data_IF_726939166724
#
_entry.id   IF_726939166724
#
_cell.length_a   1.000
_cell.length_b   1.000
_cell.length_c   1.000
_cell.angle_alpha   90.00
_cell.angle_beta   90.00
_cell.angle_gamma   90.00
#
_symmetry.space_group_name_H-M   'P 1'
#
loop_
_entity.id
_entity.type
_entity.pdbx_description
1 polymer ?
#
# COMPACT_ATOMS: atom_id res chain seq x y z
N UNK A 1 -21.30 -17.65 -10.38
CA UNK A 1 -20.97 -16.93 -11.44
C UNK A 1 -19.84 -18.04 -12.32
N UNK A 2 -19.39 -18.49 -13.13
CA UNK A 2 -18.22 -19.34 -13.32
C UNK A 2 -17.27 -18.43 -13.67
N UNK A 3 -16.17 -18.30 -13.23
CA UNK A 3 -14.99 -17.46 -13.57
C UNK A 3 -15.03 -17.43 -15.28
N UNK A 4 -14.74 -16.10 -15.70
CA UNK A 4 -14.74 -15.91 -17.44
C UNK A 4 -12.81 -16.68 -17.38
N UNK A 5 -12.38 -17.57 -18.73
CA UNK A 5 -11.35 -18.22 -18.85
C UNK A 5 -10.32 -17.05 -18.92
N UNK A 6 -9.44 -16.64 -18.28
CA UNK A 6 -8.11 -15.76 -18.22
C UNK A 6 -7.59 -16.17 -20.05
N UNK A 7 -7.66 -15.39 -20.59
CA UNK A 7 -6.68 -15.81 -21.93
C UNK A 7 -5.46 -16.28 -22.14
N UNK A 8 -4.78 -16.74 -22.86
CA UNK A 8 -3.42 -17.24 -22.52
C UNK A 8 -2.61 -16.09 -22.25
N UNK A 9 -2.48 -15.20 -23.41
CA UNK A 9 -1.72 -14.30 -23.06
C UNK A 9 -1.67 -13.20 -21.36
N UNK A 10 -2.66 -13.07 -21.28
CA UNK A 10 -3.09 -12.61 -20.02
C UNK A 10 -2.27 -13.98 -18.77
N UNK A 11 -2.64 -15.04 -18.97
CA UNK A 11 -2.43 -15.74 -18.00
C UNK A 11 -0.51 -15.72 -17.54
N UNK A 12 0.32 -15.41 -19.09
CA UNK A 12 1.92 -15.44 -18.46
C UNK A 12 1.97 -13.84 -18.44
N UNK A 13 1.89 -13.06 -18.34
CA UNK A 13 1.51 -11.52 -18.16
C UNK A 13 1.44 -11.92 -15.87
N UNK A 14 0.34 -12.76 -15.95
CA UNK A 14 0.13 -12.89 -15.01
C UNK A 14 1.12 -14.25 -13.81
N UNK A 15 1.41 -15.12 -14.73
CA UNK A 15 2.44 -15.33 -14.21
C UNK A 15 3.90 -14.48 -13.63
N UNK A 16 4.34 -13.76 -14.62
CA UNK A 16 5.23 -12.80 -14.36
C UNK A 16 5.36 -12.06 -13.07
N UNK A 17 3.93 -11.61 -13.16
CA UNK A 17 3.96 -10.77 -11.75
C UNK A 17 3.81 -11.87 -10.55
N UNK A 18 3.26 -12.61 -10.30
CA UNK A 18 3.41 -13.50 -9.31
C UNK A 18 5.13 -13.96 -9.46
N UNK A 19 5.68 -14.24 -10.53
CA UNK A 19 7.08 -14.76 -10.53
C UNK A 19 8.02 -14.06 -9.10
N UNK A 20 7.90 -12.61 -10.07
CA UNK A 20 8.45 -11.64 -9.76
C UNK A 20 8.55 -11.02 -8.24
N UNK A 21 7.12 -11.22 -7.61
CA UNK A 21 6.59 -10.77 -6.48
C UNK A 21 7.91 -10.98 -5.27
N UNK A 22 8.61 -12.17 -4.90
CA UNK A 22 9.61 -12.72 -4.14
C UNK A 22 10.93 -12.06 -3.90
N UNK A 23 10.84 -11.09 -5.22
CA UNK A 23 12.38 -10.59 -5.01
C UNK A 23 11.86 -9.16 -5.14
N UNK A 24 10.77 -8.74 -4.52
CA UNK A 24 10.51 -7.05 -4.14
C UNK A 24 10.96 -7.26 -2.57
N UNK A 25 11.56 -6.68 -2.39
CA UNK A 25 12.04 -6.61 -0.90
C UNK A 25 12.41 -5.14 0.07
N UNK A 26 12.02 -4.17 -1.42
CA UNK A 26 12.41 -2.67 -0.48
C UNK A 26 10.97 -1.58 -1.01
N UNK A 27 10.96 -0.45 -1.15
CA UNK A 27 10.20 0.39 -1.41
C UNK A 27 10.14 0.48 -3.08
N UNK A 28 11.20 0.75 -3.37
CA UNK A 28 11.65 1.58 -4.04
C UNK A 28 11.50 0.41 -5.66
N UNK A 29 11.19 -1.17 -4.97
CA UNK A 29 11.03 -2.06 -5.85
C UNK A 29 9.56 -2.80 -5.84
N UNK A 30 9.01 -2.30 -4.89
CA UNK A 30 7.45 -2.52 -5.09
C UNK A 30 6.83 -1.53 -5.72
N UNK A 31 7.36 -0.37 -6.06
CA UNK A 31 6.81 0.87 -6.65
C UNK A 31 6.97 0.55 -8.14
N UNK A 32 7.80 0.10 -8.74
CA UNK A 32 8.54 -0.71 -10.03
C UNK A 32 7.72 -1.80 -10.41
N UNK A 33 7.69 -2.56 -9.35
CA UNK A 33 7.05 -3.91 -9.41
C UNK A 33 5.53 -3.61 -10.22
N UNK A 34 4.80 -2.72 -9.36
CA UNK A 34 3.31 -2.43 -9.04
C UNK A 34 2.91 -1.58 -10.85
N UNK A 35 4.29 -0.96 -10.92
CA UNK A 35 3.94 -0.14 -11.95
C UNK A 35 4.94 -0.45 -13.62
N UNK A 36 4.93 -2.03 -13.42
CA UNK A 36 4.92 -3.17 -15.00
C UNK A 36 4.18 -3.60 -14.94
N UNK A 37 4.25 -5.06 -15.24
CA UNK A 37 3.07 -5.82 -15.97
C UNK A 37 2.06 -6.00 -15.50
N UNK A 38 1.71 -5.35 -13.82
CA UNK A 38 1.24 -5.37 -12.62
C UNK A 38 -0.07 -4.23 -13.79
N UNK A 39 0.26 -3.67 -14.15
CA UNK A 39 -0.58 -2.23 -14.63
C UNK A 39 -1.50 -2.88 -15.65
N UNK A 40 -1.40 -3.84 -16.29
CA UNK A 40 -2.49 -4.45 -17.53
C UNK A 40 -3.84 -5.21 -16.53
N UNK A 41 -3.47 -5.48 -15.36
CA UNK A 41 -4.49 -5.61 -14.72
C UNK A 41 -5.04 -5.28 -13.70
N UNK A 42 -4.27 -4.25 -12.91
CA UNK A 42 -4.38 -2.99 -11.78
C UNK A 42 -3.97 -2.05 -12.96
N UNK A 43 -4.74 -0.87 -13.24
CA UNK A 43 -3.97 0.23 -14.00
C UNK A 43 -4.52 0.97 -12.64
N UNK A 44 -3.23 1.81 -12.31
CA UNK A 44 -3.42 2.72 -10.97
C UNK A 44 -2.02 3.95 -11.66
N UNK A 45 -2.38 5.63 -10.77
CA UNK A 45 -1.29 6.29 -11.02
C UNK A 45 -0.54 6.36 -9.12
N UNK A 46 -2.00 6.01 -8.38
CA UNK A 46 -1.77 6.20 -6.86
C UNK A 46 -2.09 4.47 -6.37
N UNK A 47 -0.69 4.34 -5.37
CA UNK A 47 -1.47 3.04 -4.97
C UNK A 47 -0.87 3.37 -3.11
N UNK A 48 -2.12 3.14 -2.33
CA UNK A 48 -1.92 2.91 -1.04
C UNK A 48 -1.73 1.95 -0.09
N UNK A 49 -0.71 1.66 0.34
CA UNK A 49 -0.73 0.04 0.86
C UNK A 49 -0.62 0.48 2.56
N UNK A 50 -1.67 0.00 3.12
CA UNK A 50 -1.41 -0.01 4.61
C UNK A 50 -0.81 -1.51 5.00
N UNK A 51 0.10 -1.41 6.32
CA UNK A 51 0.77 -2.37 7.03
C UNK A 51 0.28 -2.25 8.61
N UNK A 52 -0.22 -3.54 8.88
CA UNK A 52 -0.52 -3.45 10.56
C UNK A 52 1.29 -3.31 11.18
N UNK A 53 1.29 -2.53 11.66
CA UNK A 53 2.57 -2.22 13.05
C UNK A 53 2.80 -2.67 14.46
N UNK A 54 3.44 -3.87 14.66
CA UNK A 54 3.18 -4.25 15.78
C UNK A 54 3.81 -3.13 17.11
N UNK A 55 4.91 -2.79 16.75
CA UNK A 55 5.81 -1.76 17.17
C UNK A 55 4.68 0.05 17.89
N UNK A 56 3.75 -0.27 16.80
CA UNK A 56 2.85 1.12 16.77
C UNK A 56 1.37 0.93 17.27
N UNK A 57 1.35 -0.54 17.22
CA UNK A 57 -0.20 -1.30 17.04
C UNK A 57 -1.28 -0.38 16.40
N UNK A 58 -0.57 0.24 15.50
CA UNK A 58 -1.87 1.09 14.73
C UNK A 58 -1.21 0.16 13.35
N UNK A 59 -2.21 0.57 11.86
CA UNK A 59 -2.09 0.62 10.66
C UNK A 59 -1.52 1.80 10.20
N UNK A 60 -0.10 1.61 9.52
CA UNK A 60 0.85 2.63 8.75
C UNK A 60 0.74 2.25 7.53
N UNK A 61 0.50 3.78 7.12
CA UNK A 61 0.37 3.67 5.46
C UNK A 61 1.48 4.49 4.23
N UNK A 62 1.68 3.71 3.57
CA UNK A 62 2.91 4.47 2.22
C UNK A 62 2.12 4.64 1.38
N UNK A 63 2.24 5.64 1.06
CA UNK A 63 1.95 6.04 -0.72
C UNK A 63 2.93 5.75 -1.61
N UNK A 64 2.22 5.42 -2.90
CA UNK A 64 3.43 5.22 -3.45
C UNK A 64 2.11 6.11 -5.30
N UNK A 65 2.89 6.70 -5.73
CA UNK A 65 2.49 7.77 -7.11
C UNK A 65 3.33 8.04 -8.05
N UNK A 66 2.82 7.49 -9.44
CA UNK A 66 4.02 7.79 -10.61
C UNK A 66 3.56 9.37 -11.06
N UNK A 67 2.65 10.14 -10.74
CA UNK A 67 2.40 11.46 -10.87
C UNK A 67 2.49 12.17 -9.61
N UNK A 68 3.09 13.87 -9.99
CA UNK A 68 2.58 14.08 -8.54
C UNK A 68 1.55 14.87 -8.01
N UNK A 69 1.74 14.58 -6.81
CA UNK A 69 0.20 15.30 -5.81
C UNK A 69 0.82 16.37 -4.89
N UNK A 70 -0.52 17.01 -4.65
CA UNK A 70 -0.24 18.27 -3.86
C UNK A 70 -0.21 17.35 -2.39
N UNK A 71 0.84 18.12 -1.46
CA UNK A 71 1.62 17.47 -0.41
C UNK A 71 0.23 17.27 0.79
N UNK A 72 -0.75 18.37 0.66
CA UNK A 72 -2.04 18.25 1.46
C UNK A 72 -2.54 16.74 1.53
N UNK A 73 -3.11 16.52 -0.10
CA UNK A 73 -3.60 15.62 -0.43
C UNK A 73 -2.48 13.81 -0.08
N UNK A 74 -1.58 13.90 -0.24
CA UNK A 74 -0.31 13.11 -0.03
C UNK A 74 -0.95 13.10 1.86
N UNK A 75 -0.52 13.81 2.91
CA UNK A 75 -0.55 13.64 4.04
C UNK A 75 -1.92 13.28 4.30
N UNK A 76 -3.35 13.48 3.85
CA UNK A 76 -4.65 13.19 4.03
C UNK A 76 -4.37 11.54 3.89
N UNK A 77 -4.17 11.12 3.10
CA UNK A 77 -4.01 10.01 2.19
C UNK A 77 -3.19 8.67 3.20
N UNK A 78 -2.36 9.28 4.29
CA UNK A 78 -1.50 8.47 5.18
C UNK A 78 -2.30 8.12 6.70
N UNK A 79 -3.34 8.89 6.47
CA UNK A 79 -4.39 8.06 7.81
C UNK A 79 -5.27 7.56 7.72
N UNK A 80 -5.23 6.46 9.10
CA UNK A 80 -6.34 5.52 8.61
C UNK A 80 -7.37 6.54 9.28
N UNK A 81 -7.51 7.70 9.62
CA UNK A 81 -8.85 8.14 10.06
C UNK A 81 -9.59 9.74 9.30
N UNK A 82 -8.08 9.18 8.15
CA UNK A 82 -9.25 9.61 6.53
C UNK A 82 -10.29 9.00 6.20
N UNK A 83 -11.37 10.33 5.79
CA UNK A 83 -12.67 10.04 5.51
C UNK A 83 -12.60 9.03 4.38
N UNK A 84 -11.79 9.17 3.42
CA UNK A 84 -11.49 8.56 1.98
C UNK A 84 -10.87 6.50 2.26
N UNK A 85 -10.04 6.82 3.61
CA UNK A 85 -9.71 5.16 4.16
C UNK A 85 -10.79 4.40 4.99
N UNK A 86 -11.25 5.21 5.81
CA UNK A 86 -12.60 5.05 6.61
C UNK A 86 -13.62 4.29 5.13
N UNK A 87 -13.91 5.17 4.17
CA UNK A 87 -14.99 4.73 3.31
C UNK A 87 -14.96 3.64 2.43
N UNK A 88 -13.47 3.40 2.36
CA UNK A 88 -12.89 2.48 1.60
C UNK A 88 -12.47 0.92 2.54
N UNK A 89 -12.48 1.14 3.42
CA UNK A 89 -12.35 0.09 4.31
C UNK A 89 -13.95 -0.56 4.71
N UNK A 90 -14.82 0.28 4.90
CA UNK A 90 -16.49 0.25 4.70
C UNK A 90 -16.99 -0.22 3.52
N UNK A 91 -16.26 -0.01 2.34
CA UNK A 91 -16.86 -0.58 0.67
C UNK A 91 -16.26 -2.04 0.93
N UNK A 92 -15.10 -2.19 1.39
CA UNK A 92 -14.36 -3.79 1.62
C UNK A 92 -15.09 -4.65 2.47
N UNK A 93 -15.76 -4.31 3.42
CA UNK A 93 -16.41 -4.58 4.40
C UNK A 93 -17.49 -5.43 3.64
N UNK A 94 -18.28 -4.19 3.68
CA UNK A 94 -19.49 -4.64 2.93
C UNK A 94 -19.45 -5.47 1.51
N UNK A 95 -18.44 -5.55 0.66
CA UNK A 95 -17.93 -6.95 -0.32
C UNK A 95 -17.74 -8.55 0.34
N UNK A 96 -17.98 -8.30 1.65
CA UNK A 96 -17.43 -9.85 2.18
C UNK A 96 -15.99 -9.96 2.03
N UNK A 97 -15.05 -8.82 2.30
CA UNK A 97 -13.62 -8.90 1.92
C UNK A 97 -13.20 -9.14 0.82
N UNK A 98 -13.89 -9.12 0.14
CA UNK A 98 -13.59 -9.26 -1.42
C UNK A 98 -12.99 -7.93 -1.88
N UNK A 99 -12.40 -7.73 -3.56
CA UNK A 99 -12.00 -6.28 -3.85
C UNK A 99 -13.10 -5.47 -4.14
N UNK A 100 -13.85 -4.33 -4.13
CA UNK A 100 -14.43 -3.38 -4.01
C UNK A 100 -14.00 -2.20 -4.98
N UNK A 101 -14.80 -1.86 -5.54
CA UNK A 101 -14.78 -0.21 -5.74
C UNK A 101 -15.55 0.92 -5.29
N UNK A 102 -14.68 1.67 -4.43
CA UNK A 102 -15.13 2.99 -3.63
C UNK A 102 -15.42 4.12 -4.85
N UNK A 103 -17.07 4.65 -4.91
CA UNK A 103 -16.87 6.45 -5.73
C UNK A 103 -16.89 6.77 -4.87
N UNK A 104 -16.00 7.87 -5.17
CA UNK A 104 -16.16 9.28 -4.38
C UNK A 104 -16.85 10.13 -4.09
N UNK A 105 -17.71 10.30 -5.61
CA UNK A 105 -18.67 11.28 -5.46
C UNK A 105 -19.96 10.43 -4.92
N UNK A 106 -20.38 9.45 -4.66
CA UNK A 106 -21.17 8.57 -3.79
C UNK A 106 -21.26 8.43 -2.95
N UNK A 107 -20.23 7.67 -2.29
CA UNK A 107 -19.98 6.97 -0.80
C UNK A 107 -19.18 7.57 -0.04
N UNK A 108 -18.65 8.94 -0.53
CA UNK A 108 -17.44 9.75 0.16
C UNK A 108 -18.43 11.03 0.63
N UNK A 109 -18.58 11.43 2.09
CA UNK A 109 -19.53 12.94 1.80
C UNK A 109 -18.05 14.26 1.15
N UNK A 110 -18.68 15.19 0.81
CA UNK A 110 -17.66 15.85 0.53
C UNK A 110 -16.60 16.64 1.81
N UNK A 111 -15.79 16.47 1.28
CA UNK A 111 -14.40 16.95 2.43
C UNK A 111 -13.64 17.51 1.62
N UNK A 112 -13.05 18.15 1.78
CA UNK A 112 -11.43 18.87 1.16
C UNK A 112 -10.68 17.77 0.32
N UNK A 113 -10.78 16.80 0.98
CA UNK A 113 -9.45 15.71 0.68
C UNK A 113 -10.11 14.81 -0.85
N UNK A 114 -11.42 14.83 -0.60
CA UNK A 114 -12.28 13.79 -1.64
C UNK A 114 -12.42 15.22 -2.89
N UNK A 115 -12.57 16.37 -2.14
CA UNK A 115 -12.77 17.22 -3.48
C UNK A 115 -11.63 17.34 -4.49
N UNK A 116 -10.18 17.40 -3.76
CA UNK A 116 -8.68 17.70 -4.27
C UNK A 116 -8.46 16.41 -5.22
N UNK A 117 -9.01 15.37 -4.89
CA UNK A 117 -8.91 13.95 -5.60
C UNK A 117 -10.28 14.15 -6.60
N UNK A 118 -11.08 14.57 -6.29
CA UNK A 118 -11.96 14.86 -7.62
C UNK A 118 -11.83 15.57 -8.88
N UNK A 119 -11.16 16.67 -8.09
CA UNK A 119 -10.52 17.63 -9.03
C UNK A 119 -9.30 17.17 -10.02
N UNK A 120 -8.80 16.30 -9.76
CA UNK A 120 -7.40 15.55 -10.18
C UNK A 120 -7.95 14.22 -11.24
N UNK A 121 -9.48 13.90 -11.10
CA UNK A 121 -9.71 13.06 -12.13
C UNK A 121 -9.84 11.83 -11.38
N UNK A 122 -9.90 11.54 -10.14
CA UNK A 122 -10.03 10.20 -9.12
C UNK A 122 -11.61 10.42 -8.92
N UNK A 123 -12.24 9.42 -9.12
CA UNK A 123 -13.38 9.30 -8.90
C UNK A 123 -13.69 7.45 -8.00
N UNK A 124 -13.27 6.92 -9.14
CA UNK A 124 -13.24 5.42 -8.66
C UNK A 124 -11.85 5.03 -7.76
N UNK A 125 -11.91 4.19 -6.69
CA UNK A 125 -10.90 3.91 -6.23
C UNK A 125 -11.31 2.16 -5.66
N UNK A 126 -10.31 1.05 -6.80
CA UNK A 126 -10.07 0.24 -6.07
C UNK A 126 -9.76 -0.31 -4.74
N UNK A 127 -10.62 -1.11 -3.77
CA UNK A 127 -10.17 -1.58 -2.50
C UNK A 127 -9.36 -2.47 -1.79
N UNK A 128 -9.06 -3.49 -1.19
CA UNK A 128 -8.96 -4.78 -1.03
C UNK A 128 -8.00 -4.75 0.56
N UNK A 129 -8.55 -5.92 1.22
CA UNK A 129 -7.66 -5.68 1.92
C UNK A 129 -7.63 -7.40 2.95
N UNK A 130 -6.76 -7.39 4.48
CA UNK A 130 -6.54 -8.74 4.39
C UNK A 130 -6.86 -8.63 6.32
N UNK A 131 -7.69 -9.79 6.93
CA UNK A 131 -7.70 -9.23 8.03
C UNK A 131 -6.74 -9.84 8.92
N UNK A 132 -6.47 -10.23 10.41
CA UNK A 132 -5.25 -10.79 11.06
C UNK A 132 -5.70 -11.97 11.24
N UNK A 133 -5.05 -13.36 10.94
CA UNK A 133 -5.42 -14.03 11.36
C UNK A 133 -5.85 -14.47 12.93
N UNK A 134 -7.28 -15.39 12.86
CA UNK A 134 -8.27 -15.30 14.06
C UNK A 134 -8.72 -13.91 14.43
N UNK A 135 -8.67 -12.58 13.61
CA UNK A 135 -9.04 -11.23 14.23
C UNK A 135 -9.87 -11.11 13.12
N UNK A 136 -10.92 -11.23 12.83
CA UNK A 136 -11.65 -11.08 11.98
C UNK A 136 -12.21 -9.56 12.00
N UNK A 137 -12.32 -8.64 12.72
CA UNK A 137 -12.25 -7.07 13.03
C UNK A 137 -11.04 -6.96 12.54
N UNK A 138 -9.65 -6.98 13.16
CA UNK A 138 -8.25 -6.06 12.88
C UNK A 138 -7.92 -6.99 11.42
N UNK A 139 -7.39 -5.05 10.88
CA UNK A 139 -6.91 -5.03 9.58
C UNK A 139 -5.33 -5.86 9.55
N UNK A 140 -4.86 -6.36 8.54
CA UNK A 140 -3.52 -7.29 8.57
C UNK A 140 -2.62 -6.07 7.65
N UNK A 141 -3.30 -6.03 6.48
CA UNK A 141 -3.20 -4.99 5.53
C UNK A 141 -4.05 -4.88 4.50
N UNK A 142 -3.98 -3.29 3.88
CA UNK A 142 -5.06 -3.12 3.43
C UNK A 142 -4.64 -2.05 2.58
N UNK A 143 -5.38 -2.21 1.08
CA UNK A 143 -4.60 -2.04 -0.49
C UNK A 143 -5.99 -1.06 -0.95
N UNK A 144 -5.17 0.46 -1.29
CA UNK A 144 -6.16 1.45 -2.00
C UNK A 144 -5.17 1.80 -3.34
N UNK A 145 -5.85 1.26 -4.73
CA UNK A 145 -5.19 1.66 -6.21
C UNK A 145 -6.50 2.99 -7.15
N UNK A 146 -5.83 3.97 -7.41
CA UNK A 146 -6.60 4.91 -8.13
C UNK A 146 -5.91 5.63 -9.01
N UNK A 147 -6.64 5.64 -10.38
CA UNK A 147 -6.25 6.35 -11.48
C UNK A 147 -7.54 7.20 -11.85
N UNK A 148 -6.76 8.18 -12.63
CA UNK A 148 -7.97 9.30 -12.87
C UNK A 148 -8.84 8.97 -14.29
N UNK A 149 -10.02 9.25 -14.16
CA UNK A 149 -10.89 8.92 -15.20
C UNK A 149 -11.25 7.17 -15.36
N UNK A 150 -10.39 6.61 -13.76
CA UNK A 150 -11.05 4.74 -14.00
C UNK A 150 -11.84 4.96 -14.06
N UNK A 151 -12.50 3.53 -14.66
CA UNK A 151 -13.76 2.56 -14.15
C UNK A 151 -13.31 1.35 -14.27
N UNK A 152 -13.58 1.00 -12.96
CA UNK A 152 -13.08 -0.13 -12.58
C UNK A 152 -14.28 -1.24 -12.58
N UNK A 153 -14.46 -2.21 -13.56
CA UNK A 153 -15.35 -3.17 -13.34
C UNK A 153 -14.72 -4.30 -12.64
N UNK A 154 -15.45 -5.53 -13.25
CA UNK A 154 -15.87 -6.85 -12.62
C UNK A 154 -14.35 -7.68 -12.64
N UNK A 155 -13.68 -7.29 -14.01
CA UNK A 155 -12.42 -8.41 -14.45
C UNK A 155 -11.43 -7.72 -13.39
N UNK A 156 -11.11 -6.04 -12.86
CA UNK A 156 -10.19 -5.39 -12.72
C UNK A 156 -10.57 -6.51 -10.91
N UNK A 157 -11.54 -6.16 -10.11
CA UNK A 157 -11.84 -6.23 -8.98
C UNK A 157 -11.50 -8.04 -8.78
N UNK A 158 -11.77 -8.91 -9.56
CA UNK A 158 -11.04 -10.87 -9.92
C UNK A 158 -9.95 -10.57 -10.12
N UNK A 159 -9.32 -9.40 -10.97
CA UNK A 159 -7.75 -9.62 -10.84
C UNK A 159 -7.07 -9.17 -9.58
N UNK A 160 -7.44 -8.58 -8.89
CA UNK A 160 -7.16 -7.73 -7.58
C UNK A 160 -7.24 -9.02 -6.58
N UNK A 161 -8.00 -9.81 -6.30
CA UNK A 161 -8.92 -10.93 -5.24
C UNK A 161 -7.43 -11.97 -5.83
N UNK A 162 -7.30 -12.31 -7.41
CA UNK A 162 -6.34 -13.34 -7.52
C UNK A 162 -4.64 -12.51 -7.10
N UNK A 163 -4.31 -11.49 -7.16
CA UNK A 163 -2.97 -10.87 -7.17
C UNK A 163 -2.64 -10.33 -5.44
N UNK A 164 -4.23 -10.43 -4.86
CA UNK A 164 -3.92 -9.44 -3.52
C UNK A 164 -2.71 -10.44 -2.62
N UNK A 165 -2.65 -11.67 -2.45
CA UNK A 165 -2.00 -12.78 -1.58
C UNK A 165 -0.10 -12.17 -2.40
N UNK A 166 0.29 -11.79 -3.37
CA UNK A 166 0.95 -11.30 -3.96
C UNK A 166 1.58 -10.22 -3.35
N UNK A 167 0.82 -9.32 -3.48
CA UNK A 167 0.84 -7.49 -3.40
C UNK A 167 0.90 -7.76 -1.79
N UNK A 168 0.22 -8.81 -1.16
CA UNK A 168 0.14 -8.28 0.49
C UNK A 168 1.88 -8.64 0.96
N UNK A 169 2.12 -10.10 0.69
CA UNK A 169 3.53 -10.60 0.69
C UNK A 169 4.95 -9.76 0.50
N UNK A 170 4.45 -9.71 -0.94
CA UNK A 170 5.64 -8.48 -1.24
C UNK A 170 5.22 -7.15 0.05
N UNK A 171 4.35 -6.85 -0.09
CA UNK A 171 4.51 -5.16 0.88
C UNK A 171 4.69 -5.77 2.32
N UNK A 172 4.27 -6.80 3.03
CA UNK A 172 4.77 -7.18 4.15
C UNK A 172 6.10 -7.29 4.18
N UNK A 173 7.30 -8.07 3.01
CA UNK A 173 8.22 -8.21 3.09
C UNK A 173 9.37 -6.81 3.17
N UNK A 174 8.70 -6.13 2.26
CA UNK A 174 9.29 -4.56 1.91
C UNK A 174 9.36 -3.91 3.61
N UNK A 175 8.22 -4.15 4.43
CA UNK A 175 7.31 -3.35 5.45
C UNK A 175 8.78 -3.75 6.64
N UNK A 176 9.09 -5.17 6.58
CA UNK A 176 10.13 -6.23 7.44
C UNK A 176 11.39 -5.41 7.44
N UNK A 177 12.04 -5.81 6.41
CA UNK A 177 13.08 -4.99 5.46
C UNK A 177 13.39 -3.81 6.01
N UNK A 178 12.35 -2.74 5.56
CA UNK A 178 13.13 -1.42 6.18
C UNK A 178 12.82 -1.38 7.75
N UNK A 179 12.11 -1.60 8.25
CA UNK A 179 12.43 -2.03 9.14
C UNK A 179 13.98 -2.28 10.09
N UNK A 180 14.34 -3.52 9.47
CA UNK A 180 15.28 -4.12 9.94
C UNK A 180 16.49 -2.49 9.76
N UNK A 181 16.32 -2.27 8.27
CA UNK A 181 17.72 -1.63 8.00
C UNK A 181 16.88 -0.25 8.85
N UNK A 182 16.45 0.23 9.29
CA UNK A 182 16.19 1.20 10.15
C UNK A 182 17.05 1.28 11.50
N UNK A 183 16.49 0.35 12.11
CA UNK A 183 16.76 -0.67 13.30
C UNK A 183 18.29 -0.17 13.24
N UNK A 184 19.19 -1.37 12.31
CA UNK A 184 20.82 -1.42 11.89
C UNK A 184 21.62 0.13 12.27
N UNK A 185 20.27 1.09 11.60
CA UNK A 185 21.25 2.59 11.36
C UNK A 185 21.07 2.91 12.87
N UNK A 186 20.28 3.09 13.15
CA UNK A 186 20.24 3.67 14.52
C UNK A 186 20.96 3.14 15.79
N UNK A 187 21.09 1.92 15.66
CA UNK A 187 22.29 1.06 16.42
C UNK A 187 23.84 1.36 16.34
N UNK A 188 23.96 1.72 14.80
CA UNK A 188 24.98 2.21 14.22
C UNK A 188 25.93 3.11 14.75
N UNK A 189 24.99 4.43 14.57
CA UNK A 189 24.89 5.93 14.87
C UNK A 189 24.69 5.67 16.58
N UNK A 190 24.23 5.05 17.36
CA UNK A 190 24.48 4.98 18.51
C UNK A 190 25.66 4.86 19.37
N UNK A 191 26.18 3.07 18.61
CA UNK A 191 27.68 2.75 18.87
C UNK A 191 28.99 3.69 18.10
N UNK A 192 28.09 4.94 17.26
CA UNK A 192 29.52 5.69 16.95
C UNK A 192 29.66 6.99 18.02
N UNK A 193 28.06 7.21 18.56
CA UNK A 193 28.53 8.55 19.54
C UNK A 193 28.80 7.92 20.70
N UNK A 194 28.68 6.74 21.25
CA UNK A 194 29.67 6.35 22.01
C UNK A 194 30.75 6.16 22.08
N UNK A 195 31.15 5.96 21.01
CA UNK A 195 32.59 6.04 20.65
C UNK A 195 33.65 7.75 21.07
N UNK A 196 32.77 8.13 20.62
CA UNK A 196 32.97 9.39 19.94
C UNK A 196 32.95 10.36 21.35
N UNK A 197 32.09 10.14 22.50
CA UNK A 197 32.05 10.40 23.84
C UNK A 197 32.92 9.73 24.60
N UNK A 198 33.88 8.65 24.56
CA UNK A 198 35.17 7.65 25.39
C UNK A 198 36.26 8.39 25.32
N UNK A 199 36.55 8.65 23.49
CA UNK A 199 37.33 9.37 22.92
C UNK A 199 37.98 10.96 23.52
N UNK A 200 36.89 11.81 24.46
CA UNK A 200 36.90 12.84 24.61
C UNK A 200 36.81 12.81 26.25
N UNK A 201 36.96 11.81 26.61
CA UNK A 201 36.82 11.92 28.14
C UNK A 201 38.71 10.93 28.40
N UNK A 202 39.03 10.69 27.69
CA UNK A 202 40.33 10.12 27.93
C UNK A 202 41.74 10.85 27.21
N UNK A 203 42.22 12.36 28.10
CA UNK A 203 42.53 12.78 27.61
C UNK A 203 43.46 13.17 29.36
N UNK A 204 44.92 11.96 29.39
CA UNK A 204 45.70 12.12 30.39
C UNK A 204 46.17 13.39 31.00
N UNK A 205 45.66 13.65 32.16
CA UNK A 205 46.46 14.64 32.46
C UNK A 205 47.71 14.59 33.10
N UNK A 206 48.85 15.01 32.39
CA UNK A 206 50.14 15.33 32.93
C UNK A 206 51.00 16.17 33.71
#
# INVERSE_FOLDING_TARGET
MTPQPIAPDQSEVLLRVIEAAPQVCRRHQFFVWTQGDFQRWLPHKISICGSYDRDQRDVVFDIFNSIPLPDAVVQGLRSIRSDIVQAGLTAWRKSRSQAAVLSLRRDVLPQPLSLALLELGYDQIMVHGLTRPGRADELESFFMFAQPRAEYGEATQQALDMLLPCVHMAYQRVCVTERQMGQARTGAQAAATSRASLRLTGSPEK
#
